data_IF_196320907075
#
_entry.id   IF_196320907075
#
_cell.length_a   1.000
_cell.length_b   1.000
_cell.length_c   1.000
_cell.angle_alpha   90.00
_cell.angle_beta   90.00
_cell.angle_gamma   90.00
#
_symmetry.space_group_name_H-M   'P 1'
#
loop_
_entity.id
_entity.type
_entity.pdbx_description
1 polymer ?
#
# COMPACT_ATOMS: atom_id res chain seq x y z
N UNK A 1 27.88 16.90 13.49
CA UNK A 1 27.75 15.47 13.11
C UNK A 1 28.99 14.48 13.43
N UNK A 2 30.08 14.62 13.27
CA UNK A 2 31.16 14.36 14.14
C UNK A 2 31.89 15.13 14.82
N UNK A 3 31.38 14.63 16.19
CA UNK A 3 32.56 15.58 17.21
C UNK A 3 33.85 15.70 17.51
N UNK A 4 34.23 14.53 17.14
CA UNK A 4 35.63 13.87 16.88
C UNK A 4 35.62 12.74 16.69
N UNK A 5 37.48 12.25 15.52
CA UNK A 5 36.90 11.43 14.98
C UNK A 5 37.52 10.06 15.75
N UNK A 6 36.82 9.87 16.79
CA UNK A 6 36.50 8.41 17.26
C UNK A 6 35.53 7.55 16.25
N UNK A 7 35.88 6.39 15.73
CA UNK A 7 35.29 5.69 15.09
C UNK A 7 34.69 4.88 16.17
N UNK A 8 34.59 4.19 16.94
CA UNK A 8 34.27 3.39 18.04
C UNK A 8 32.48 4.43 18.30
N UNK A 9 32.98 5.53 18.58
CA UNK A 9 31.83 6.61 19.39
C UNK A 9 30.65 6.36 17.80
N UNK A 10 31.16 6.73 17.03
CA UNK A 10 30.32 6.79 15.46
C UNK A 10 29.76 5.32 15.59
N UNK A 11 30.06 4.72 15.34
CA UNK A 11 29.65 2.89 15.46
C UNK A 11 28.78 2.77 16.57
N UNK A 12 28.93 3.13 17.68
CA UNK A 12 28.60 3.18 18.68
C UNK A 12 26.77 3.74 18.79
N UNK A 13 27.10 4.99 18.35
CA UNK A 13 25.81 5.94 18.02
C UNK A 13 24.94 5.56 17.25
N UNK A 14 25.13 5.18 16.03
CA UNK A 14 24.79 4.77 14.87
C UNK A 14 23.80 3.59 15.01
N UNK A 15 24.84 2.43 15.63
CA UNK A 15 24.13 1.52 16.24
C UNK A 15 22.79 1.78 16.97
N UNK A 16 23.38 2.37 18.32
CA UNK A 16 21.58 2.89 18.87
C UNK A 16 20.95 3.22 18.57
N UNK A 17 20.88 4.51 17.28
CA UNK A 17 20.14 4.63 16.29
C UNK A 17 18.75 4.10 15.68
N UNK A 18 19.59 2.97 15.15
CA UNK A 18 19.21 2.09 14.58
C UNK A 18 18.34 1.02 15.28
N UNK A 19 19.41 0.60 16.65
CA UNK A 19 18.11 -0.37 17.20
C UNK A 19 16.99 0.87 18.13
N UNK A 20 17.01 1.99 18.37
CA UNK A 20 15.98 2.87 18.77
C UNK A 20 14.65 2.43 17.25
N UNK A 21 15.35 2.63 16.11
CA UNK A 21 14.06 2.82 14.74
C UNK A 21 13.70 1.56 14.85
N UNK A 22 14.53 -0.01 14.73
CA UNK A 22 13.99 -1.08 14.87
C UNK A 22 13.25 -1.87 16.01
N UNK A 23 13.45 -1.03 17.04
CA UNK A 23 12.63 -1.96 18.11
C UNK A 23 11.33 -1.35 18.29
N UNK A 24 10.25 -0.32 17.18
CA UNK A 24 9.52 0.30 16.99
C UNK A 24 8.58 -0.61 16.82
N UNK A 25 9.19 -1.91 16.33
CA UNK A 25 8.33 -3.48 16.00
C UNK A 25 9.06 -4.32 16.73
N UNK A 26 8.31 -4.97 17.93
CA UNK A 26 9.41 -5.98 18.33
C UNK A 26 8.68 -6.90 18.04
N UNK A 27 9.04 -8.21 17.62
CA UNK A 27 9.08 -9.87 17.76
C UNK A 27 8.63 -10.47 18.44
N UNK A 28 8.69 -11.74 18.76
CA UNK A 28 8.62 -12.92 19.68
C UNK A 28 8.11 -14.26 18.98
N UNK A 29 8.91 -15.14 19.46
CA UNK A 29 8.50 -16.27 18.50
C UNK A 29 8.77 -16.45 17.43
N UNK A 30 8.05 -17.29 16.65
CA UNK A 30 8.73 -17.35 15.03
C UNK A 30 10.48 -18.30 15.59
N UNK A 31 10.87 -18.42 13.84
CA UNK A 31 12.47 -18.84 13.99
C UNK A 31 13.17 -17.75 13.80
N UNK A 32 14.62 -18.13 14.13
CA UNK A 32 15.36 -17.35 14.38
C UNK A 32 15.49 -16.48 12.28
N UNK A 33 15.21 -17.22 11.33
CA UNK A 33 15.66 -17.35 10.17
C UNK A 33 13.91 -16.29 9.93
N UNK A 34 12.61 -16.34 10.10
CA UNK A 34 12.04 -15.68 10.28
C UNK A 34 11.95 -13.84 11.26
N UNK A 35 12.99 -14.19 11.77
CA UNK A 35 13.01 -12.66 12.67
C UNK A 35 14.01 -12.07 11.94
N UNK A 36 15.02 -12.58 11.18
CA UNK A 36 16.06 -11.96 10.60
C UNK A 36 15.74 -11.52 9.45
N UNK A 37 14.51 -12.23 8.30
CA UNK A 37 13.83 -11.71 7.40
C UNK A 37 13.21 -10.31 7.78
N UNK A 38 12.32 -10.63 8.79
CA UNK A 38 11.13 -9.40 9.46
C UNK A 38 12.34 -8.49 9.70
N UNK A 39 13.56 -8.18 10.53
CA UNK A 39 14.30 -7.15 11.05
C UNK A 39 14.76 -6.49 9.71
N UNK A 40 15.24 -7.15 8.54
CA UNK A 40 15.97 -6.41 7.73
C UNK A 40 14.60 -6.12 6.69
N UNK A 41 13.60 -6.50 6.37
CA UNK A 41 12.28 -5.99 5.96
C UNK A 41 12.02 -4.61 6.52
N UNK A 42 12.01 -4.47 7.28
CA UNK A 42 11.66 -3.09 8.94
C UNK A 42 12.72 -2.16 8.70
N UNK A 43 14.29 -2.87 8.73
CA UNK A 43 15.02 -1.76 8.21
C UNK A 43 14.73 -1.10 6.28
N UNK A 44 14.85 -1.89 5.61
CA UNK A 44 14.30 -1.42 4.17
C UNK A 44 13.36 -0.82 4.21
N UNK A 45 12.33 -0.56 5.23
CA UNK A 45 11.71 0.24 4.82
C UNK A 45 11.92 1.97 5.43
N UNK A 46 13.03 1.69 6.54
CA UNK A 46 13.51 2.88 7.06
C UNK A 46 14.46 3.54 6.27
N UNK A 47 14.82 2.93 5.16
CA UNK A 47 15.87 3.67 4.04
C UNK A 47 15.34 4.83 3.20
N UNK A 48 14.31 4.94 3.15
CA UNK A 48 13.46 5.94 2.04
C UNK A 48 12.18 6.01 2.65
N UNK A 49 11.50 7.48 2.78
CA UNK A 49 12.21 8.57 2.06
C UNK A 49 13.28 8.93 2.88
N UNK A 50 14.46 9.19 1.96
CA UNK A 50 15.51 9.67 2.76
C UNK A 50 15.51 11.36 3.15
N UNK A 51 16.94 11.55 3.85
CA UNK A 51 16.84 13.14 4.46
C UNK A 51 17.51 13.82 3.22
N UNK A 52 16.79 14.49 2.99
CA UNK A 52 17.41 15.43 1.59
C UNK A 52 17.79 17.19 2.46
N UNK A 53 17.89 17.36 3.45
CA UNK A 53 18.24 18.21 4.76
C UNK A 53 19.95 18.59 5.12
N UNK A 54 20.48 19.07 4.83
CA UNK A 54 21.59 19.28 5.88
C UNK A 54 21.30 19.91 7.35
N UNK A 55 22.26 19.66 7.75
CA UNK A 55 22.33 19.79 9.81
C UNK A 55 21.73 21.03 10.11
N UNK A 56 22.26 21.82 8.79
CA UNK A 56 21.80 23.47 9.15
C UNK A 56 20.38 23.95 8.35
N UNK A 57 19.33 22.69 8.33
CA UNK A 57 18.33 23.38 7.55
C UNK A 57 17.96 23.20 6.27
N UNK A 58 19.19 23.40 5.54
CA UNK A 58 19.37 23.46 3.74
C UNK A 58 18.89 22.47 3.32
N UNK A 59 18.31 23.22 1.91
CA UNK A 59 18.09 22.25 0.96
C UNK A 59 18.60 22.90 -0.23
N UNK A 60 18.65 21.92 -1.44
CA UNK A 60 18.59 22.04 -2.84
C UNK A 60 16.75 22.45 -3.07
N UNK A 61 16.35 23.35 -3.67
CA UNK A 61 14.81 23.10 -4.15
C UNK A 61 14.12 22.90 -5.68
N UNK A 62 13.55 22.59 -6.09
CA UNK A 62 13.12 21.71 -7.52
C UNK A 62 13.30 23.60 -8.30
N UNK A 63 13.56 24.55 -7.98
CA UNK A 63 14.19 25.70 -8.91
C UNK A 63 15.58 25.94 -8.71
N UNK A 64 16.49 24.85 -8.44
CA UNK A 64 17.69 25.51 -8.32
C UNK A 64 19.03 26.32 -7.32
N UNK A 65 17.43 26.77 -6.52
CA UNK A 65 17.78 27.53 -5.23
C UNK A 65 18.20 26.96 -3.50
N UNK A 66 18.83 27.23 -2.94
CA UNK A 66 19.05 26.27 -1.70
C UNK A 66 17.88 27.23 -1.33
N UNK A 67 16.95 26.73 0.09
CA UNK A 67 15.59 26.90 0.92
C UNK A 67 16.68 26.37 2.57
N UNK A 68 16.21 27.07 2.73
CA UNK A 68 15.73 26.76 4.84
C UNK A 68 14.64 26.41 4.92
N UNK A 69 14.43 24.77 5.69
CA UNK A 69 13.21 24.74 6.61
C UNK A 69 13.66 24.54 8.02
N UNK A 70 12.64 24.80 9.17
CA UNK A 70 12.88 24.26 10.02
C UNK A 70 11.58 23.97 10.62
N UNK A 71 10.64 23.59 9.55
CA UNK A 71 9.50 22.74 10.43
C UNK A 71 9.58 21.51 10.03
N UNK A 72 10.09 21.12 8.64
CA UNK A 72 10.29 19.79 8.48
C UNK A 72 11.62 19.25 7.98
N UNK A 73 11.76 17.83 7.77
CA UNK A 73 12.63 17.82 7.16
C UNK A 73 12.32 17.19 5.72
N UNK A 74 13.35 17.85 4.81
CA UNK A 74 12.93 17.89 3.18
C UNK A 74 13.11 16.44 3.00
N UNK A 75 12.34 15.56 2.40
CA UNK A 75 12.42 14.38 1.78
C UNK A 75 12.49 13.54 0.53
N UNK A 76 13.58 13.01 -0.06
CA UNK A 76 13.58 12.62 -1.52
C UNK A 76 13.11 11.26 -1.81
N UNK A 77 13.40 10.30 -2.49
CA UNK A 77 12.89 8.90 -3.13
C UNK A 77 11.43 8.24 -3.05
N UNK A 78 10.51 9.13 -3.87
CA UNK A 78 9.33 8.39 -3.29
C UNK A 78 8.78 7.76 -4.78
N UNK A 79 9.01 6.41 -4.64
CA UNK A 79 8.92 5.59 -5.64
C UNK A 79 6.69 5.46 -5.41
N UNK A 80 6.41 6.55 -6.23
CA UNK A 80 4.80 7.09 -5.41
C UNK A 80 4.15 5.77 -5.99
N UNK A 81 3.72 4.98 -7.02
CA UNK A 81 3.77 3.82 -7.97
C UNK A 81 3.57 2.83 -7.00
N UNK A 82 4.72 2.54 -6.31
CA UNK A 82 4.52 0.99 -5.04
C UNK A 82 4.43 1.36 -3.65
N UNK A 83 4.99 2.50 -3.25
CA UNK A 83 5.21 2.87 -1.56
C UNK A 83 3.66 3.36 -1.11
N UNK A 84 2.64 3.72 -1.98
CA UNK A 84 1.50 3.85 -1.29
C UNK A 84 0.62 3.25 -0.88
N UNK A 85 0.93 1.66 -1.11
CA UNK A 85 0.61 0.37 -1.12
C UNK A 85 0.43 -0.31 0.29
N UNK A 86 1.48 -0.57 0.83
CA UNK A 86 1.93 -0.57 2.23
C UNK A 86 2.91 0.11 2.82
N UNK A 87 4.00 0.72 2.14
CA UNK A 87 5.12 1.56 2.91
C UNK A 87 4.66 2.24 3.21
N UNK A 88 3.86 3.39 3.23
CA UNK A 88 3.43 4.52 3.63
C UNK A 88 1.80 4.12 4.53
N UNK A 89 1.19 2.94 4.75
CA UNK A 89 0.21 3.43 5.61
C UNK A 89 0.92 2.49 6.80
N UNK A 90 2.14 1.15 6.31
CA UNK A 90 3.19 1.09 7.88
C UNK A 90 3.62 2.66 8.19
N UNK A 91 4.23 3.12 7.54
CA UNK A 91 4.89 4.52 7.98
C UNK A 91 4.06 5.56 8.78
N UNK A 92 2.45 5.40 8.51
CA UNK A 92 1.58 6.30 9.39
C UNK A 92 1.14 5.48 10.81
N UNK A 93 2.10 4.32 10.93
CA UNK A 93 1.70 3.79 12.39
C UNK A 93 2.77 3.93 12.79
N UNK A 94 4.06 3.80 12.73
CA UNK A 94 5.43 3.48 13.19
C UNK A 94 5.77 5.13 13.43
N UNK A 95 5.78 6.29 12.41
CA UNK A 95 6.47 6.80 12.18
C UNK A 95 5.88 8.42 11.19
N UNK A 96 4.64 8.53 11.91
CA UNK A 96 3.59 9.51 11.11
C UNK A 96 4.00 10.91 10.63
N UNK A 97 5.33 11.30 11.56
CA UNK A 97 5.98 12.38 11.03
C UNK A 97 6.68 12.18 9.83
N UNK A 98 7.37 11.14 9.44
CA UNK A 98 7.91 11.07 8.24
C UNK A 98 6.82 11.20 6.77
N UNK A 99 5.78 10.75 7.05
CA UNK A 99 5.09 10.73 6.54
C UNK A 99 4.24 12.53 5.66
N UNK A 100 4.57 13.06 7.51
CA UNK A 100 3.91 14.33 7.14
C UNK A 100 5.25 15.26 6.37
N UNK A 101 6.58 15.02 6.89
CA UNK A 101 7.58 15.82 6.18
C UNK A 101 7.37 14.96 4.60
N UNK A 102 7.03 13.90 4.02
CA UNK A 102 6.95 13.60 2.88
C UNK A 102 6.07 14.30 2.09
N UNK A 103 4.92 14.53 2.35
CA UNK A 103 3.98 15.29 1.94
C UNK A 103 4.21 16.86 1.70
N UNK A 104 4.51 17.47 3.25
CA UNK A 104 5.25 18.60 2.62
C UNK A 104 6.26 18.92 1.95
N UNK A 105 7.30 17.59 1.90
CA UNK A 105 8.39 17.75 0.46
C UNK A 105 8.19 17.93 -0.87
N UNK A 106 6.64 17.02 -1.28
CA UNK A 106 6.13 16.42 -2.47
C UNK A 106 5.42 18.38 -2.40
N UNK A 107 4.59 18.46 -1.60
CA UNK A 107 3.85 20.52 -1.72
C UNK A 107 4.39 20.87 -2.10
N UNK A 108 5.95 21.35 -1.51
CA UNK A 108 6.94 22.66 -1.78
C UNK A 108 7.90 22.05 -3.00
N UNK A 109 7.97 21.04 -3.38
CA UNK A 109 8.50 20.38 -4.62
C UNK A 109 7.84 21.33 -5.83
N UNK A 110 6.16 20.77 -5.71
CA UNK A 110 4.94 21.00 -6.57
C UNK A 110 5.32 22.71 -6.68
N UNK A 111 5.37 23.63 -5.58
CA UNK A 111 5.44 24.77 -5.70
C UNK A 111 6.85 25.21 -6.61
N UNK A 112 7.86 24.94 -5.90
CA UNK A 112 9.05 25.61 -6.22
C UNK A 112 9.71 25.67 -7.62
N UNK A 113 9.27 24.16 -8.54
CA UNK A 113 9.37 23.64 -9.47
C UNK A 113 8.20 24.59 -10.53
N UNK A 114 7.09 25.22 -9.97
CA UNK A 114 6.39 26.40 -10.86
C UNK A 114 4.95 25.24 -11.44
N UNK A 115 5.34 23.94 -11.18
CA UNK A 115 4.30 23.12 -11.93
C UNK A 115 3.08 23.12 -11.33
N UNK A 116 3.21 23.20 -10.04
CA UNK A 116 2.01 22.98 -9.12
C UNK A 116 0.92 21.33 -9.08
N UNK A 117 1.78 20.56 -9.60
CA UNK A 117 0.90 19.32 -9.66
C UNK A 117 2.47 18.32 -8.82
N UNK A 118 1.66 17.29 -7.97
CA UNK A 118 2.26 16.14 -7.45
C UNK A 118 3.12 15.14 -8.74
N UNK A 119 4.18 14.94 -8.43
CA UNK A 119 5.01 13.72 -9.24
C UNK A 119 4.31 12.44 -8.71
N UNK A 120 4.80 11.64 -9.59
CA UNK A 120 4.57 10.19 -8.96
C UNK A 120 5.41 9.51 -8.92
N UNK A 121 6.69 9.82 -8.98
CA UNK A 121 8.27 8.85 -8.81
C UNK A 121 9.04 10.20 -8.64
N UNK A 122 8.99 10.50 -7.56
CA UNK A 122 10.16 11.72 -7.26
C UNK A 122 11.61 10.82 -7.35
N UNK A 123 12.96 11.87 -7.57
CA UNK A 123 14.20 11.13 -7.43
C UNK A 123 14.95 12.41 -7.00
N UNK A 124 15.77 12.94 -6.59
CA UNK A 124 16.41 13.33 -5.58
C UNK A 124 15.69 15.11 -6.09
N UNK A 125 14.64 15.37 -5.37
CA UNK A 125 13.68 16.70 -5.63
C UNK A 125 13.71 17.15 -7.37
N UNK A 126 13.31 15.88 -8.58
CA UNK A 126 13.34 16.11 -9.85
C UNK A 126 12.00 14.97 -10.03
N UNK A 127 11.36 15.73 -11.40
CA UNK A 127 10.54 15.36 -11.60
C UNK A 127 10.74 14.36 -12.79
N UNK A 128 10.94 12.95 -12.60
CA UNK A 128 11.08 11.58 -13.28
C UNK A 128 10.05 11.68 -14.16
N UNK A 129 8.62 11.64 -14.23
CA UNK A 129 7.58 11.28 -15.14
C UNK A 129 7.76 9.65 -15.10
N UNK A 130 7.95 9.07 -14.39
CA UNK A 130 8.14 7.46 -14.28
C UNK A 130 6.62 6.81 -13.86
N UNK A 131 6.42 5.58 -14.11
CA UNK A 131 5.66 4.54 -13.96
C UNK A 131 4.24 5.50 -14.20
N UNK A 132 3.04 5.55 -13.57
CA UNK A 132 1.98 5.75 -13.59
C UNK A 132 1.09 5.92 -12.24
N UNK A 133 -0.33 6.55 -12.22
CA UNK A 133 -1.18 6.70 -11.47
C UNK A 133 -0.71 8.01 -11.13
N UNK A 134 -1.64 8.77 -9.76
CA UNK A 134 -1.93 10.00 -8.55
C UNK A 134 -1.04 9.19 -7.56
N UNK A 135 -0.17 8.54 -7.08
CA UNK A 135 0.21 7.99 -5.68
C UNK A 135 0.01 9.36 -4.23
N UNK A 136 0.57 9.97 -4.86
CA UNK A 136 0.75 11.18 -3.64
C UNK A 136 -0.75 11.83 -3.08
N UNK A 137 -1.52 11.67 -4.09
CA UNK A 137 -2.86 12.13 -3.60
C UNK A 137 -3.77 10.71 -2.84
N UNK A 138 -3.48 9.45 -2.71
CA UNK A 138 -3.47 8.46 -2.33
C UNK A 138 -2.95 8.74 -0.69
N UNK A 139 -1.43 8.70 -1.00
CA UNK A 139 -1.03 9.08 0.36
C UNK A 139 -0.84 10.28 1.24
N UNK A 140 -2.14 11.08 0.67
CA UNK A 140 -2.54 12.99 1.53
C UNK A 140 -3.99 12.25 1.59
N UNK A 141 -4.52 11.59 0.90
CA UNK A 141 -5.58 10.95 1.38
C UNK A 141 -5.90 10.32 2.70
N UNK A 142 -4.91 9.08 2.62
CA UNK A 142 -4.51 8.19 3.59
C UNK A 142 -3.73 9.32 4.95
N UNK A 143 -3.29 10.05 5.08
CA UNK A 143 -3.07 10.81 6.04
C UNK A 143 -3.35 11.83 6.42
N UNK A 144 -4.37 12.18 6.05
CA UNK A 144 -5.74 13.58 6.25
C UNK A 144 -6.77 12.55 6.90
N UNK A 145 -6.99 10.72 6.64
CA UNK A 145 -7.88 10.41 7.29
C UNK A 145 -7.89 9.86 8.52
N UNK A 146 -6.31 10.20 8.24
CA UNK A 146 -5.59 9.50 9.69
C UNK A 146 -5.00 10.21 10.63
N UNK A 147 -5.47 11.55 10.34
CA UNK A 147 -5.56 12.69 11.47
C UNK A 147 -3.77 13.25 11.24
N UNK A 148 -2.94 12.98 10.34
CA UNK A 148 -1.84 12.91 10.16
C UNK A 148 -1.24 14.49 9.37
N UNK A 149 -1.52 15.16 8.85
CA UNK A 149 -1.76 16.15 8.11
C UNK A 149 -1.20 17.47 8.54
N UNK A 150 0.07 17.83 8.88
CA UNK A 150 0.03 18.95 10.15
C UNK A 150 1.24 19.94 8.50
N UNK A 151 -0.07 20.24 7.27
CA UNK A 151 0.89 21.06 6.39
C UNK A 151 -0.67 22.27 5.48
N UNK A 152 -0.38 22.50 5.26
CA UNK A 152 -1.48 23.66 4.38
C UNK A 152 -2.53 22.69 3.79
N UNK A 153 -3.62 22.37 3.68
CA UNK A 153 -4.86 21.32 3.53
C UNK A 153 -4.82 21.66 2.09
N UNK A 154 -5.74 23.34 1.95
CA UNK A 154 -6.10 24.12 0.87
C UNK A 154 -4.98 23.86 -0.35
N UNK A 155 -3.51 24.38 -0.22
CA UNK A 155 -2.78 24.08 -1.17
C UNK A 155 -2.44 22.72 -1.43
N UNK A 156 -2.31 21.39 -0.41
CA UNK A 156 -2.06 20.24 -1.13
C UNK A 156 -3.46 20.02 -1.51
N UNK A 157 -4.27 19.99 -1.24
CA UNK A 157 -5.44 20.33 -2.42
C UNK A 157 -5.79 20.76 -3.55
N UNK A 158 -5.33 22.24 -3.11
CA UNK A 158 -5.37 22.38 -4.96
C UNK A 158 -4.03 21.68 -6.19
N UNK A 159 -2.97 21.50 -5.16
CA UNK A 159 -1.88 20.22 -5.95
C UNK A 159 -2.70 19.07 -6.46
N UNK A 160 -3.07 18.62 -5.16
CA UNK A 160 -3.79 17.23 -5.84
C UNK A 160 -4.89 17.38 -6.81
N UNK A 161 -5.88 18.62 -7.18
CA UNK A 161 -6.69 18.39 -7.82
C UNK A 161 -6.36 19.06 -9.07
N UNK A 162 -5.31 19.77 -9.61
CA UNK A 162 -4.48 19.83 -10.17
C UNK A 162 -3.63 18.99 -10.97
N UNK A 163 -2.90 17.94 -10.12
CA UNK A 163 -2.78 16.53 -10.44
C UNK A 163 -3.91 15.68 -10.93
N UNK A 164 -4.78 15.44 -10.07
CA UNK A 164 -5.82 14.67 -11.02
C UNK A 164 -6.85 15.03 -12.36
N UNK A 165 -6.59 16.44 -12.74
CA UNK A 165 -7.19 16.93 -14.03
C UNK A 165 -6.52 17.23 -14.91
N UNK A 166 -4.94 16.94 -14.70
CA UNK A 166 -4.16 16.61 -15.48
C UNK A 166 -3.89 15.19 -15.82
N UNK A 167 -3.82 14.56 -15.12
CA UNK A 167 -3.82 13.41 -15.79
C UNK A 167 -5.02 12.28 -14.40
N UNK A 168 -6.05 11.86 -15.53
CA UNK A 168 -7.10 11.42 -14.24
C UNK A 168 -8.11 10.93 -15.93
N UNK A 169 -9.33 10.43 -15.27
CA UNK A 169 -10.00 10.21 -16.57
C UNK A 169 -11.51 10.79 -17.14
N UNK A 170 -10.85 12.11 -16.43
CA UNK A 170 -12.26 13.05 -16.65
C UNK A 170 -12.66 13.08 -18.42
N UNK A 171 -11.77 13.55 -19.40
CA UNK A 171 -12.08 13.48 -20.62
C UNK A 171 -13.26 12.76 -21.18
N UNK A 172 -13.09 11.32 -21.11
CA UNK A 172 -13.67 9.91 -22.02
C UNK A 172 -14.45 9.47 -20.79
N UNK A 173 -13.95 9.65 -19.64
CA UNK A 173 -14.26 8.77 -18.66
C UNK A 173 -13.77 7.09 -18.54
N UNK A 174 -12.84 7.11 -19.07
CA UNK A 174 -11.58 6.42 -18.87
C UNK A 174 -10.07 6.91 -19.84
N UNK A 175 -8.67 5.87 -19.64
CA UNK A 175 -7.66 6.83 -20.37
C UNK A 175 -7.59 5.75 -21.58
N UNK A 176 -7.06 6.41 -22.63
CA UNK A 176 -7.16 5.23 -23.86
C UNK A 176 -5.74 4.78 -23.48
N UNK A 177 -5.25 4.18 -24.41
CA UNK A 177 -4.43 3.61 -24.90
C UNK A 177 -3.27 4.28 -25.45
N UNK A 178 -2.12 4.29 -25.20
CA UNK A 178 -1.12 2.78 -24.22
C UNK A 178 -1.86 2.73 -23.36
N UNK A 179 -1.58 1.86 -22.46
CA UNK A 179 -1.77 1.30 -20.81
C UNK A 179 -2.64 1.83 -19.82
N UNK A 180 -4.29 1.47 -20.98
CA UNK A 180 -5.46 2.06 -20.73
C UNK A 180 -6.45 0.96 -19.73
N UNK A 181 -5.70 0.44 -19.11
CA UNK A 181 -6.58 -0.73 -18.11
C UNK A 181 -5.41 0.15 -16.66
N UNK A 182 -4.24 -0.20 -16.33
CA UNK A 182 -3.53 0.52 -15.75
C UNK A 182 -4.05 1.98 -15.44
N UNK A 183 -3.43 2.50 -16.18
CA UNK A 183 -4.18 3.89 -16.01
C UNK A 183 -5.54 4.44 -15.28
N UNK A 184 -6.69 4.06 -16.22
CA UNK A 184 -7.72 4.21 -15.84
C UNK A 184 -8.40 3.22 -14.75
N UNK A 185 -8.12 2.17 -14.38
CA UNK A 185 -8.12 1.62 -12.98
C UNK A 185 -7.27 2.48 -11.62
N UNK A 186 -5.73 3.02 -11.88
CA UNK A 186 -5.47 3.92 -10.95
C UNK A 186 -6.05 4.80 -10.93
N UNK A 187 -6.69 5.78 -11.61
CA UNK A 187 -6.54 6.74 -11.62
C UNK A 187 -8.39 6.87 -10.93
N UNK A 188 -9.27 5.77 -10.90
CA UNK A 188 -10.28 5.72 -10.75
C UNK A 188 -10.24 5.60 -8.98
N UNK A 189 -9.43 4.82 -8.93
CA UNK A 189 -8.81 4.67 -7.18
C UNK A 189 -8.46 6.02 -6.40
N UNK A 190 -7.41 6.53 -7.21
CA UNK A 190 -7.25 8.67 -6.69
C UNK A 190 -8.22 9.34 -6.72
N UNK A 191 -8.77 9.02 -7.74
CA UNK A 191 -10.15 9.57 -7.66
C UNK A 191 -11.10 9.71 -6.64
N UNK A 192 -11.61 8.58 -6.49
CA UNK A 192 -12.05 8.20 -4.91
C UNK A 192 -11.01 9.05 -4.03
N UNK A 193 -9.95 8.51 -3.98
CA UNK A 193 -8.96 9.77 -2.42
C UNK A 193 -9.11 11.00 -2.86
N UNK A 194 -9.74 11.66 -3.88
CA UNK A 194 -10.15 12.93 -3.92
C UNK A 194 -11.68 13.15 -3.43
N UNK A 195 -12.38 12.28 -4.12
CA UNK A 195 -13.74 12.67 -3.32
C UNK A 195 -13.81 12.44 -1.81
N UNK A 196 -13.35 11.57 -0.97
CA UNK A 196 -13.02 11.78 0.46
C UNK A 196 -12.28 12.59 0.96
N UNK A 197 -11.35 13.46 0.44
CA UNK A 197 -10.64 14.82 0.77
C UNK A 197 -11.43 15.73 0.58
N UNK A 198 -12.10 15.77 -0.87
CA UNK A 198 -13.36 16.75 -1.00
C UNK A 198 -14.54 16.90 0.03
N UNK A 199 -15.26 15.62 0.76
CA UNK A 199 -15.99 15.72 1.71
C UNK A 199 -15.93 15.92 2.94
N UNK A 200 -14.67 15.64 3.10
CA UNK A 200 -13.50 16.11 4.55
C UNK A 200 -13.45 17.30 4.41
N UNK A 201 -13.22 17.82 3.56
CA UNK A 201 -13.04 19.70 3.26
C UNK A 201 -14.16 20.37 3.33
N UNK A 202 -15.23 19.81 2.78
CA UNK A 202 -16.77 19.99 3.14
C UNK A 202 -16.86 21.07 1.12
N UNK A 203 -15.86 20.66 0.41
CA UNK A 203 -15.93 21.21 -1.24
C UNK A 203 -17.31 19.93 -2.16
N UNK A 204 -18.33 20.40 -1.72
CA UNK A 204 -19.26 19.74 -2.02
C UNK A 204 -19.23 19.04 -3.79
N UNK A 205 -18.98 20.58 -4.53
CA UNK A 205 -19.55 20.06 -5.86
C UNK A 205 -18.30 19.55 -6.46
N UNK A 206 -16.96 19.47 -6.06
CA UNK A 206 -16.07 18.62 -5.78
C UNK A 206 -16.64 16.99 -5.68
N UNK A 207 -16.39 16.77 -4.50
CA UNK A 207 -16.86 15.53 -3.79
C UNK A 207 -17.61 14.59 -4.80
N UNK A 208 -18.61 15.40 -5.27
CA UNK A 208 -19.64 15.14 -6.40
C UNK A 208 -18.82 14.80 -7.85
N UNK A 209 -18.24 15.51 -8.58
CA UNK A 209 -17.34 15.23 -9.50
C UNK A 209 -16.15 13.92 -9.07
N UNK A 210 -15.51 14.31 -8.54
CA UNK A 210 -14.64 12.77 -8.44
C UNK A 210 -15.25 12.01 -8.25
N UNK A 211 -16.35 11.44 -7.24
CA UNK A 211 -17.49 10.16 -6.55
C UNK A 211 -17.71 9.62 -8.24
N UNK A 212 -18.44 10.54 -9.05
CA UNK A 212 -18.69 10.17 -10.78
C UNK A 212 -17.14 9.56 -10.74
N UNK A 213 -16.15 10.14 -11.21
CA UNK A 213 -15.00 9.80 -11.69
C UNK A 213 -14.45 8.45 -11.10
N UNK A 214 -14.57 8.63 -9.90
CA UNK A 214 -13.81 6.66 -9.39
C UNK A 214 -14.72 5.70 -9.96
N UNK A 215 -15.59 5.72 -10.89
CA UNK A 215 -16.26 4.67 -11.22
C UNK A 215 -16.13 4.25 -12.52
N UNK A 216 -14.80 5.00 -13.01
CA UNK A 216 -14.29 5.19 -14.71
C UNK A 216 -13.82 3.49 -15.28
N UNK A 217 -13.18 2.79 -14.13
CA UNK A 217 -13.12 1.84 -13.94
C UNK A 217 -14.29 0.63 -14.68
N UNK A 218 -15.50 0.97 -14.47
CA UNK A 218 -16.51 0.21 -15.36
C UNK A 218 -16.71 0.30 -16.54
N UNK A 219 -15.82 1.58 -16.99
CA UNK A 219 -15.98 1.61 -18.77
C UNK A 219 -15.18 0.25 -19.93
N UNK A 220 -14.04 -0.38 -19.06
CA UNK A 220 -13.42 -0.97 -19.61
C UNK A 220 -13.35 -2.50 -19.11
N UNK A 221 -14.57 -2.70 -18.52
CA UNK A 221 -14.52 -4.22 -18.33
C UNK A 221 -15.77 -4.59 -19.55
N UNK A 222 -15.35 -5.43 -20.44
CA UNK A 222 -15.78 -6.28 -21.59
C UNK A 222 -16.26 -7.95 -21.02
N UNK A 223 -17.98 -7.52 -20.55
CA UNK A 223 -18.35 -8.65 -20.39
C UNK A 223 -18.21 -10.00 -21.34
N UNK A 224 -18.01 -9.82 -22.60
CA UNK A 224 -18.21 -11.19 -23.19
C UNK A 224 -16.96 -11.78 -22.75
N UNK A 225 -15.71 -10.93 -22.64
CA UNK A 225 -14.55 -11.57 -22.26
C UNK A 225 -14.14 -11.97 -21.16
N UNK A 226 -15.46 -11.04 -20.07
CA UNK A 226 -14.83 -11.40 -18.53
C UNK A 226 -13.62 -11.05 -17.89
N UNK A 227 -13.54 -9.68 -18.52
CA UNK A 227 -12.20 -8.85 -18.24
C UNK A 227 -12.00 -7.66 -18.60
N UNK A 228 -11.05 -6.91 -17.60
CA UNK A 228 -10.34 -5.33 -18.31
C UNK A 228 -9.80 -5.57 -20.06
N UNK A 229 -10.51 -4.33 -20.46
CA UNK A 229 -9.65 -4.42 -21.85
C UNK A 229 -9.10 -2.94 -22.26
N UNK A 230 -8.11 -2.66 -22.63
CA UNK A 230 -8.24 -1.22 -22.95
C UNK A 230 -9.08 -0.55 -24.12
N UNK A 231 -9.22 0.59 -24.25
CA UNK A 231 -9.59 1.19 -25.30
C UNK A 231 -8.88 1.84 -26.06
N UNK A 232 -9.51 2.54 -27.12
CA UNK A 232 -8.98 3.79 -28.04
C UNK A 232 -9.84 4.46 -27.67
N UNK A 233 -9.32 5.46 -28.17
CA UNK A 233 -10.17 7.27 -28.28
C UNK A 233 -10.76 7.37 -28.74
N UNK A 234 -11.63 6.59 -29.84
CA UNK A 234 -13.33 6.72 -30.69
C UNK A 234 -13.96 5.85 -29.51
N UNK A 235 -13.44 5.17 -28.62
CA UNK A 235 -14.64 3.86 -28.00
C UNK A 235 -14.16 2.12 -27.90
N UNK A 236 -13.76 2.44 -28.94
CA UNK A 236 -13.52 1.18 -29.58
C UNK A 236 -12.82 -0.03 -28.46
N UNK A 237 -12.98 -1.46 -28.29
CA UNK A 237 -11.83 -1.77 -27.56
C UNK A 237 -10.97 -2.59 -28.47
N UNK A 238 -9.65 -2.41 -28.07
CA UNK A 238 -8.39 -3.39 -28.57
C UNK A 238 -8.43 -4.16 -28.80
N UNK A 239 -8.44 -5.12 -30.59
CA UNK A 239 -8.61 -6.44 -30.37
C UNK A 239 -8.19 -6.85 -29.47
N UNK A 240 -8.52 -8.53 -29.06
CA UNK A 240 -8.60 -9.25 -28.16
C UNK A 240 -7.05 -10.26 -28.88
N UNK A 241 -6.06 -10.46 -27.98
CA UNK A 241 -5.30 -10.97 -28.44
C UNK A 241 -5.36 -12.17 -29.06
N UNK A 242 -4.67 -12.82 -30.31
CA UNK A 242 -5.34 -13.35 -31.10
C UNK A 242 -5.15 -15.24 -30.98
N UNK A 243 -4.08 -15.25 -29.67
CA UNK A 243 -3.72 -16.51 -29.13
C UNK A 243 -4.05 -17.08 -27.47
N UNK A 244 -5.32 -16.00 -27.00
CA UNK A 244 -6.03 -16.10 -26.00
C UNK A 244 -5.48 -16.36 -24.97
N UNK A 245 -4.07 -15.80 -25.05
CA UNK A 245 -3.05 -15.55 -23.55
C UNK A 245 -3.67 -14.51 -22.93
N UNK A 246 -2.97 -14.55 -21.75
CA UNK A 246 -2.57 -13.38 -20.75
C UNK A 246 -0.92 -12.62 -21.34
N UNK A 247 -1.42 -11.64 -21.74
CA UNK A 247 0.12 -10.59 -22.52
C UNK A 247 0.74 -9.72 -21.58
N UNK A 248 1.56 -9.74 -21.25
CA UNK A 248 2.21 -8.32 -20.45
C UNK A 248 1.91 -7.40 -21.15
N UNK A 249 1.87 -5.95 -20.80
CA UNK A 249 1.92 -5.22 -21.69
C UNK A 249 0.62 -4.99 -22.41
N UNK A 250 -0.32 -5.80 -22.11
CA UNK A 250 -2.02 -5.50 -23.03
C UNK A 250 -2.43 -4.76 -21.97
N UNK A 251 -2.19 -3.19 -22.68
CA UNK A 251 -3.12 -2.18 -21.55
C UNK A 251 -3.07 -1.97 -20.26
N UNK A 252 -1.70 -3.04 -19.92
CA UNK A 252 -1.60 -2.95 -18.79
C UNK A 252 0.26 -2.33 -18.81
N UNK A 253 0.89 -1.72 -17.34
CA UNK A 253 2.17 -1.74 -17.17
C UNK A 253 2.78 -2.57 -16.36
N UNK A 254 3.76 -3.68 -16.91
CA UNK A 254 4.24 -4.33 -15.79
C UNK A 254 3.57 -5.67 -15.42
N UNK A 255 2.44 -5.88 -16.00
CA UNK A 255 1.59 -6.84 -15.69
C UNK A 255 0.73 -7.21 -17.14
N UNK A 256 -0.41 -8.18 -16.83
CA UNK A 256 -1.22 -8.42 -17.44
C UNK A 256 -3.22 -7.92 -16.94
N UNK A 257 -3.97 -8.10 -17.93
CA UNK A 257 -5.05 -7.98 -17.49
C UNK A 257 -6.14 -8.45 -16.36
N UNK A 258 -5.48 -9.51 -16.04
CA UNK A 258 -5.80 -11.01 -14.93
C UNK A 258 -5.12 -9.77 -13.65
N UNK A 259 -4.04 -9.57 -13.66
CA UNK A 259 -3.03 -9.48 -12.80
C UNK A 259 -3.80 -7.67 -12.41
N UNK A 260 -3.84 -6.66 -12.73
CA UNK A 260 -4.39 -5.43 -12.81
C UNK A 260 -5.56 -4.90 -13.08
N UNK A 261 -6.37 -6.17 -13.30
CA UNK A 261 -8.23 -5.92 -13.19
C UNK A 261 -8.68 -6.41 -11.56
N UNK A 262 -7.81 -6.63 -11.03
CA UNK A 262 -8.34 -6.56 -9.07
C UNK A 262 -8.03 -5.28 -8.62
N UNK A 263 -7.66 -4.14 -9.62
CA UNK A 263 -7.31 -3.28 -9.07
C UNK A 263 -8.38 -1.83 -8.67
N UNK A 264 -9.16 -2.32 -7.79
CA UNK A 264 -10.49 -1.89 -8.00
C UNK A 264 -10.57 -1.48 -5.87
N UNK A 265 -9.47 -1.10 -5.52
CA UNK A 265 -9.89 -1.10 -3.92
C UNK A 265 -10.69 -0.22 -2.93
N UNK A 266 -11.15 0.62 -3.66
CA UNK A 266 -12.01 1.76 -3.55
C UNK A 266 -13.43 1.11 -3.28
N UNK A 267 -13.86 0.40 -4.30
CA UNK A 267 -14.51 -0.28 -4.96
C UNK A 267 -14.94 -1.72 -4.97
N UNK A 268 -14.95 -2.44 -3.76
CA UNK A 268 -15.12 -3.81 -4.03
C UNK A 268 -15.73 -4.53 -4.46
N UNK A 269 -17.41 -4.26 -3.60
CA UNK A 269 -18.55 -4.28 -4.30
C UNK A 269 -19.27 -4.23 -5.51
N UNK A 270 -18.86 -2.64 -6.19
CA UNK A 270 -18.92 -2.43 -7.17
C UNK A 270 -18.36 -3.50 -8.80
N UNK A 271 -17.25 -3.61 -8.25
CA UNK A 271 -15.98 -4.88 -8.95
C UNK A 271 -16.78 -5.94 -9.06
N UNK A 272 -16.91 -6.47 -8.08
CA UNK A 272 -17.56 -8.39 -7.60
C UNK A 272 -19.03 -8.12 -8.30
N UNK A 273 -20.00 -6.78 -8.21
CA UNK A 273 -21.28 -6.87 -9.31
C UNK A 273 -20.97 -7.06 -10.38
N UNK A 274 -19.65 -5.99 -11.10
CA UNK A 274 -19.47 -6.07 -12.25
C UNK A 274 -18.83 -7.22 -13.27
N UNK A 275 -17.91 -7.86 -12.12
CA UNK A 275 -17.91 -9.51 -12.68
C UNK A 275 -18.16 -10.81 -12.07
N UNK A 276 -19.69 -10.63 -12.06
CA UNK A 276 -20.82 -11.71 -12.00
C UNK A 276 -20.57 -12.09 -10.59
N UNK A 277 -20.43 -11.49 -9.22
CA UNK A 277 -20.98 -11.55 -8.09
C UNK A 277 -20.25 -12.09 -7.28
N UNK A 278 -20.24 -12.53 -6.12
CA UNK A 278 -19.45 -13.01 -5.18
C UNK A 278 -18.59 -14.40 -5.53
N UNK A 279 -19.64 -15.26 -5.62
CA UNK A 279 -19.18 -16.86 -5.90
C UNK A 279 -17.94 -17.08 -7.39
N UNK A 280 -18.61 -16.30 -8.49
CA UNK A 280 -17.64 -15.90 -9.55
C UNK A 280 -16.01 -15.60 -9.36
N UNK A 281 -16.25 -14.16 -8.85
CA UNK A 281 -14.67 -13.71 -8.19
C UNK A 281 -14.03 -14.49 -7.70
N UNK A 282 -14.77 -15.22 -6.59
CA UNK A 282 -14.14 -16.41 -5.26
C UNK A 282 -13.16 -17.44 -6.42
N UNK A 283 -14.22 -17.84 -7.51
CA UNK A 283 -13.90 -19.11 -8.01
C UNK A 283 -12.69 -18.80 -9.13
N UNK A 284 -12.42 -16.89 -9.34
CA UNK A 284 -11.99 -16.64 -10.19
C UNK A 284 -10.13 -16.57 -9.49
N UNK A 285 -10.39 -15.72 -8.38
CA UNK A 285 -9.13 -15.58 -7.63
C UNK A 285 -8.52 -16.95 -6.84
N UNK A 286 -9.78 -17.92 -6.64
CA UNK A 286 -8.83 -19.52 -6.72
C UNK A 286 -8.26 -20.18 -7.79
N UNK A 287 -8.85 -19.90 -8.94
CA UNK A 287 -8.07 -20.21 -9.95
C UNK A 287 -6.89 -19.63 -10.70
N UNK A 288 -6.40 -18.15 -10.04
CA UNK A 288 -5.28 -17.62 -10.08
C UNK A 288 -4.41 -18.04 -9.00
N UNK A 289 -4.65 -18.19 -7.74
CA UNK A 289 -3.93 -18.94 -6.69
C UNK A 289 -3.79 -20.33 -7.43
N UNK A 290 -4.30 -21.24 -7.51
CA UNK A 290 -4.04 -22.60 -8.20
C UNK A 290 -3.02 -22.62 -9.21
N UNK A 291 -3.31 -21.75 -10.52
CA UNK A 291 -1.71 -21.88 -11.07
C UNK A 291 -1.06 -20.81 -10.87
N UNK A 292 -0.45 -20.08 -9.82
CA UNK A 292 0.68 -19.16 -9.23
C UNK A 292 1.66 -20.51 -9.30
N UNK A 293 2.85 -20.41 -9.70
CA UNK A 293 3.94 -20.67 -8.99
C UNK A 293 4.22 -20.72 -7.57
N UNK A 294 4.75 -22.17 -6.63
CA UNK A 294 5.21 -21.37 -5.58
C UNK A 294 6.65 -21.12 -5.46
N UNK A 295 7.62 -20.64 -6.31
CA UNK A 295 8.56 -19.93 -6.62
C UNK A 295 7.86 -18.32 -6.15
N UNK A 296 6.65 -17.96 -6.70
CA UNK A 296 6.18 -16.31 -6.99
C UNK A 296 7.15 -15.66 -7.90
N UNK A 297 8.20 -16.31 -8.48
CA UNK A 297 8.70 -15.45 -9.47
C UNK A 297 7.75 -14.57 -10.44
N UNK A 298 8.19 -13.85 -11.64
CA UNK A 298 7.70 -13.58 -12.29
C UNK A 298 6.68 -14.48 -13.28
N UNK A 299 5.56 -14.37 -13.32
CA UNK A 299 4.11 -15.21 -13.60
C UNK A 299 3.26 -14.40 -14.34
N UNK A 300 2.44 -15.43 -15.21
CA UNK A 300 0.92 -14.84 -15.80
C UNK A 300 0.14 -14.53 -14.43
N UNK A 301 0.00 -15.50 -13.16
CA UNK A 301 -0.92 -15.76 -12.72
C UNK A 301 -0.79 -14.30 -11.30
N UNK A 302 -0.84 -15.01 -9.59
CA UNK A 302 -0.24 -14.05 -8.83
C UNK A 302 1.29 -13.83 -8.65
N UNK A 303 1.36 -12.61 -9.14
CA UNK A 303 2.57 -12.25 -9.51
C UNK A 303 2.96 -11.30 -8.50
N UNK A 304 3.81 -11.74 -7.45
CA UNK A 304 4.34 -11.11 -5.95
C UNK A 304 5.49 -10.20 -6.24
N UNK A 305 5.92 -10.44 -7.26
CA UNK A 305 7.17 -9.66 -7.98
C UNK A 305 6.97 -8.40 -7.96
N UNK A 306 5.66 -8.56 -8.37
CA UNK A 306 5.62 -6.92 -9.05
C UNK A 306 3.99 -6.33 -7.72
N UNK A 307 4.09 -5.40 -7.97
CA UNK A 307 3.11 -4.54 -7.00
C UNK A 307 1.52 -4.31 -7.03
N UNK A 308 1.40 -4.40 -8.57
CA UNK A 308 -0.88 -4.56 -8.62
C UNK A 308 -1.12 -5.37 -8.14
N UNK A 309 -0.69 -6.38 -7.82
CA UNK A 309 -1.43 -7.51 -6.99
C UNK A 309 -1.38 -7.96 -5.63
N UNK A 310 -0.45 -6.72 -4.94
CA UNK A 310 -0.25 -6.94 -3.76
C UNK A 310 -0.95 -7.15 -2.66
N UNK A 311 -2.66 -6.28 -2.85
CA UNK A 311 -3.88 -6.45 -2.10
C UNK A 311 -4.54 -7.42 -2.24
N UNK A 312 -4.25 -8.42 -3.37
CA UNK A 312 -5.07 -9.10 -3.41
C UNK A 312 -5.22 -10.42 -3.12
N UNK A 313 -4.53 -10.89 -2.36
CA UNK A 313 -4.68 -11.96 -1.17
C UNK A 313 -5.69 -11.58 0.10
N UNK A 314 -5.70 -10.27 0.19
CA UNK A 314 -6.72 -9.68 1.33
C UNK A 314 -8.12 -9.58 0.77
N UNK A 315 -8.94 -9.67 -0.57
CA UNK A 315 -10.22 -9.44 -1.16
C UNK A 315 -10.93 -10.97 -0.33
N UNK A 316 -10.28 -11.74 0.22
CA UNK A 316 -10.99 -12.71 0.37
C UNK A 316 -11.48 -12.35 1.78
N UNK A 317 -10.85 -11.51 2.55
CA UNK A 317 -12.03 -10.89 3.84
C UNK A 317 -13.33 -9.73 3.43
N UNK A 318 -12.80 -9.62 2.27
CA UNK A 318 -13.81 -8.72 1.90
C UNK A 318 -15.40 -9.15 1.08
N UNK A 319 -15.09 -10.80 0.63
CA UNK A 319 -15.49 -11.77 0.55
C UNK A 319 -16.52 -12.83 1.04
N UNK A 320 -16.18 -12.36 2.51
CA UNK A 320 -16.24 -13.86 3.44
C UNK A 320 -15.52 -14.86 3.64
N UNK A 321 -14.51 -14.69 2.71
CA UNK A 321 -13.79 -15.80 3.24
C UNK A 321 -12.49 -15.80 4.33
N UNK A 322 -12.27 -14.95 5.14
CA UNK A 322 -11.52 -14.63 5.77
C UNK A 322 -10.35 -15.74 6.01
N UNK A 323 -10.09 -17.34 5.91
CA UNK A 323 -9.70 -18.30 6.28
C UNK A 323 -8.72 -18.33 4.91
N UNK A 324 -9.10 -17.84 3.72
CA UNK A 324 -8.48 -17.72 2.48
C UNK A 324 -7.26 -17.05 2.57
N UNK A 325 -7.50 -15.46 2.90
CA UNK A 325 -6.45 -14.34 3.04
C UNK A 325 -5.54 -14.94 4.32
N UNK A 326 -5.99 -15.55 4.91
CA UNK A 326 -4.89 -16.15 6.05
C UNK A 326 -4.21 -17.53 5.80
N UNK A 327 -4.48 -18.70 4.89
CA UNK A 327 -3.87 -19.42 4.08
C UNK A 327 -3.05 -18.27 3.23
N UNK A 328 -3.47 -17.49 2.11
CA UNK A 328 -2.37 -17.30 1.05
C UNK A 328 -1.57 -16.22 1.92
N UNK A 329 -1.59 -15.07 2.99
CA UNK A 329 -0.83 -14.58 2.99
C UNK A 329 0.59 -14.99 3.76
N UNK A 330 0.10 -15.81 4.97
CA UNK A 330 1.00 -17.08 5.41
C UNK A 330 2.15 -18.05 3.94
N UNK A 331 1.02 -18.57 2.87
CA UNK A 331 2.12 -19.15 2.22
C UNK A 331 2.60 -17.88 1.25
N UNK A 332 2.51 -16.82 0.92
CA UNK A 332 3.28 -16.04 0.49
C UNK A 332 4.37 -15.51 1.48
N UNK A 333 4.55 -15.27 2.80
CA UNK A 333 5.14 -14.90 3.82
C UNK A 333 6.60 -16.03 3.76
N UNK A 334 5.66 -16.98 3.64
CA UNK A 334 6.82 -17.94 4.07
C UNK A 334 7.68 -18.73 2.75
N UNK A 335 7.62 -18.31 1.15
CA UNK A 335 7.68 -18.91 -0.06
C UNK A 335 8.24 -17.84 -0.74
N UNK A 336 7.80 -16.34 -0.68
CA UNK A 336 8.58 -15.17 -1.28
C UNK A 336 9.56 -14.32 -0.56
N UNK A 337 9.88 -14.75 0.75
CA UNK A 337 11.10 -14.13 1.26
C UNK A 337 11.87 -14.99 1.96
N UNK A 338 13.20 -14.65 2.02
CA UNK A 338 14.39 -15.75 2.25
C UNK A 338 14.99 -15.16 3.00
N UNK A 339 15.87 -16.13 3.59
CA UNK A 339 17.30 -15.65 4.45
C UNK A 339 18.45 -15.66 3.47
N UNK A 340 18.65 -14.23 2.65
CA UNK A 340 19.79 -14.67 1.91
C UNK A 340 19.97 -13.39 0.57
N UNK A 341 21.04 -13.35 0.45
CA UNK A 341 21.03 -11.55 -0.18
C UNK A 341 19.74 -11.53 -1.76
N UNK A 342 19.52 -12.47 -2.39
CA UNK A 342 18.58 -12.48 -3.33
C UNK A 342 17.20 -13.22 -2.57
N UNK A 343 16.69 -12.26 -1.45
CA UNK A 343 15.94 -12.60 -0.59
C UNK A 343 14.56 -12.23 -0.81
N UNK A 344 14.52 -11.66 -1.44
CA UNK A 344 13.04 -11.19 -2.72
C UNK A 344 12.92 -11.81 -3.78
N UNK A 345 11.70 -12.01 -4.35
CA UNK A 345 11.08 -12.48 -5.37
C UNK A 345 10.92 -11.53 -6.59
N UNK A 346 11.27 -10.23 -6.49
CA UNK A 346 10.89 -9.15 -7.26
C UNK A 346 11.98 -7.69 -6.91
N UNK A 347 11.79 -6.88 -7.45
CA UNK A 347 12.28 -5.59 -6.55
C UNK A 347 11.96 -5.17 -5.65
N UNK A 348 12.79 -4.61 -4.42
CA UNK A 348 12.47 -4.00 -3.26
C UNK A 348 11.42 -2.52 -3.27
N UNK A 349 11.65 -2.19 -4.45
CA UNK A 349 10.69 -0.63 -4.92
C UNK A 349 10.77 0.30 -3.69
N UNK A 350 11.95 0.57 -2.92
CA UNK A 350 12.17 1.90 -1.73
C UNK A 350 10.96 1.38 -0.50
N UNK A 351 11.18 0.25 0.03
CA UNK A 351 10.95 -0.48 0.99
C UNK A 351 9.43 -1.04 1.06
N UNK A 352 8.47 -1.12 -0.59
CA UNK A 352 7.43 -1.70 -0.57
C UNK A 352 6.89 -3.30 -0.82
N UNK A 353 8.23 -3.70 -0.89
CA UNK A 353 7.81 -5.44 -1.08
C UNK A 353 8.48 -6.00 0.27
N UNK A 354 9.18 -5.09 0.94
CA UNK A 354 9.82 -5.24 2.45
C UNK A 354 8.57 -5.11 3.31
N UNK A 355 7.61 -3.72 3.47
CA UNK A 355 6.69 -3.01 3.98
C UNK A 355 5.24 -4.14 3.93
N UNK A 356 5.22 -5.00 2.41
CA UNK A 356 4.42 -5.45 2.71
C UNK A 356 4.61 -7.18 3.88
N UNK A 357 5.93 -7.65 3.68
CA UNK A 357 6.09 -8.58 4.78
C UNK A 357 5.86 -8.34 5.95
N UNK A 358 6.26 -7.16 6.39
CA UNK A 358 6.22 -6.87 7.51
C UNK A 358 5.29 -6.65 8.07
N UNK A 359 4.08 -5.85 7.54
CA UNK A 359 2.78 -5.84 7.60
C UNK A 359 1.93 -7.50 7.75
N UNK A 360 2.01 -7.92 6.82
CA UNK A 360 1.41 -9.24 6.53
C UNK A 360 2.13 -10.24 7.71
N UNK A 361 3.11 -10.24 8.12
CA UNK A 361 4.05 -11.00 9.47
C UNK A 361 3.37 -10.45 10.81
N UNK A 362 2.89 -9.13 10.61
CA UNK A 362 2.30 -8.02 11.96
C UNK A 362 0.74 -8.89 11.94
N UNK A 363 0.09 -9.77 10.90
CA UNK A 363 -1.43 -10.09 10.84
C UNK A 363 -2.30 -8.73 10.21
N UNK A 364 -1.76 -7.71 9.60
CA UNK A 364 -2.30 -6.39 9.29
C UNK A 364 -2.24 -6.08 8.01
N UNK A 365 -3.20 -5.74 6.89
CA UNK A 365 -2.83 -5.19 5.79
C UNK A 365 -4.06 -4.37 5.41
N UNK A 366 -3.34 -3.14 4.58
CA UNK A 366 -4.48 -1.92 4.06
C UNK A 366 -4.69 -2.59 2.51
N UNK A 367 -5.71 -2.87 2.00
CA UNK A 367 -6.10 -3.20 1.00
C UNK A 367 -6.29 -2.16 -0.12
N UNK A 368 -7.07 -0.32 0.64
CA UNK A 368 -7.17 0.44 0.32
C UNK A 368 -6.91 1.90 0.77
N UNK A 369 -5.09 2.39 0.88
CA UNK A 369 -5.39 3.64 1.37
C UNK A 369 -6.38 4.63 1.35
N UNK A 370 -6.49 5.27 2.36
CA UNK A 370 -7.35 6.55 2.28
C UNK A 370 -8.83 6.13 2.88
N UNK A 371 -9.22 4.31 2.90
CA UNK A 371 -9.68 3.61 4.35
C UNK A 371 -9.14 3.35 5.35
N UNK A 372 -9.51 3.79 6.40
CA UNK A 372 -8.67 3.57 7.55
C UNK A 372 -8.38 1.91 7.77
N UNK A 373 -9.28 1.20 6.92
CA UNK A 373 -9.50 0.06 7.98
C UNK A 373 -7.80 -1.24 7.28
N UNK A 374 -7.55 -1.64 8.50
CA UNK A 374 -6.73 -2.81 8.27
C UNK A 374 -6.87 -4.10 8.26
N UNK A 375 -6.98 -5.15 7.21
CA UNK A 375 -7.28 -6.30 7.15
C UNK A 375 -6.31 -7.91 8.36
N UNK A 376 -7.30 -8.04 9.55
CA UNK A 376 -6.53 -9.12 9.95
C UNK A 376 -6.27 -10.14 9.07
N UNK A 377 -5.29 -10.95 9.37
CA UNK A 377 -4.54 -11.91 8.93
C UNK A 377 -4.18 -12.94 9.19
N UNK A 378 -3.28 -14.16 9.26
CA UNK A 378 -2.27 -14.91 10.03
C UNK A 378 -1.34 -14.44 10.44
N UNK A 379 -0.52 -13.83 11.66
CA UNK A 379 0.48 -13.51 11.75
C UNK A 379 1.64 -14.52 11.52
N UNK A 380 3.02 -14.30 11.51
CA UNK A 380 4.04 -15.49 11.78
C UNK A 380 4.69 -15.57 13.31
N UNK A 381 4.38 -13.91 13.77
CA UNK A 381 4.98 -14.64 15.52
C UNK A 381 3.91 -14.57 16.35
N UNK A 382 4.12 -15.31 17.38
CA UNK A 382 3.23 -15.53 18.94
C UNK A 382 2.88 -13.83 19.81
N UNK A 383 3.73 -13.03 19.57
CA UNK A 383 3.75 -11.79 20.17
C UNK A 383 4.57 -10.87 19.46
N UNK A 384 3.28 -9.52 18.95
CA UNK A 384 4.06 -8.49 18.14
C UNK A 384 3.75 -7.14 19.31
N UNK A 385 4.70 -6.28 19.22
CA UNK A 385 4.57 -4.98 19.93
C UNK A 385 4.88 -4.41 19.21
N UNK A 386 3.43 -3.38 18.77
CA UNK A 386 3.96 -2.17 17.75
C UNK A 386 3.60 -0.88 19.03
N UNK A 387 5.15 0.09 18.85
CA UNK A 387 4.92 1.43 19.54
C UNK A 387 4.12 2.29 18.47
N UNK A 388 3.47 2.72 18.33
CA UNK A 388 2.00 3.64 18.08
C UNK A 388 1.87 4.91 18.14
N UNK A 389 3.06 5.51 18.97
CA UNK A 389 3.43 6.94 19.53
C UNK A 389 2.61 6.88 20.52
N UNK A 390 3.30 8.22 21.60
CA UNK A 390 2.55 8.60 23.20
C UNK A 390 2.72 7.67 24.00
N UNK A 391 4.26 6.94 23.90
CA UNK A 391 4.11 5.93 24.80
C UNK A 391 3.44 4.70 24.75
N UNK A 392 2.36 4.88 24.25
CA UNK A 392 1.76 3.76 23.60
C UNK A 392 2.25 2.70 22.94
N UNK A 393 1.97 1.01 23.42
CA UNK A 393 1.28 -0.19 22.32
C UNK A 393 0.29 -0.70 22.12
N UNK A 394 0.29 -1.23 20.94
CA UNK A 394 -0.14 -1.85 19.93
C UNK A 394 0.44 -3.31 20.19
N UNK A 395 -0.32 -4.23 21.10
CA UNK A 395 -0.11 -5.94 20.75
C UNK A 395 -1.06 -6.96 20.22
N UNK A 396 -0.22 -7.75 19.23
CA UNK A 396 -1.04 -9.00 18.78
C UNK A 396 -0.52 -9.90 19.67
N UNK A 397 -1.40 -10.94 19.98
CA UNK A 397 -0.53 -12.67 20.66
C UNK A 397 -1.72 -13.34 19.47
N UNK A 398 -0.76 -14.38 19.03
CA UNK A 398 -1.28 -15.31 18.43
C UNK A 398 -1.07 -16.25 18.70
N UNK A 399 -2.47 -17.00 20.04
CA UNK A 399 -2.21 -18.08 20.97
C UNK A 399 -1.84 -19.39 20.03
N UNK A 400 -1.36 -20.03 20.42
CA UNK A 400 -0.84 -21.50 19.91
C UNK A 400 -0.78 -21.68 17.92
N UNK A 401 -0.33 -20.32 18.03
CA UNK A 401 0.47 -19.84 16.36
C UNK A 401 1.79 -20.95 15.73
N UNK A 402 1.90 -21.57 15.21
CA UNK A 402 2.82 -22.63 14.49
C UNK A 402 2.76 -22.69 12.62
N UNK A 403 3.67 -23.34 12.20
CA UNK A 403 3.71 -23.62 10.97
C UNK A 403 2.01 -24.09 10.55
N UNK A 404 1.34 -25.03 11.28
CA UNK A 404 -0.12 -25.78 11.24
C UNK A 404 -1.05 -25.03 11.56
N UNK A 405 -0.68 -24.46 12.73
CA UNK A 405 -2.05 -23.58 13.21
C UNK A 405 -1.92 -21.84 13.04
N UNK A 406 -2.15 -21.87 11.45
CA UNK A 406 -2.32 -20.88 10.39
C UNK A 406 -4.14 -19.98 10.67
N UNK A 407 -4.66 -20.48 11.15
CA UNK A 407 -6.35 -20.10 11.02
C UNK A 407 -6.23 -19.60 12.18
N UNK A 408 -7.03 -18.42 12.34
CA UNK A 408 -8.12 -17.56 13.61
C UNK A 408 -9.49 -18.38 14.02
N UNK A 409 -9.50 -18.96 14.93
CA UNK A 409 -10.42 -19.68 16.25
C UNK A 409 -11.66 -18.97 16.32
N UNK A 410 -10.68 -17.46 16.94
CA UNK A 410 -11.80 -16.15 17.45
C UNK A 410 -10.79 -15.45 17.88
N UNK A 411 -11.01 -13.91 18.08
CA UNK A 411 -10.28 -13.10 18.39
C UNK A 411 -11.31 -12.09 19.12
N UNK A 412 -10.00 -11.29 20.26
CA UNK A 412 -10.95 -10.87 21.22
C UNK A 412 -9.44 -9.01 21.23
N UNK A 413 -10.45 -7.81 20.51
CA UNK A 413 -9.75 -6.64 21.81
C UNK A 413 -9.82 -6.10 22.47
N UNK A 414 -8.98 -5.94 23.37
CA UNK A 414 -8.92 -5.50 24.64
C UNK A 414 -10.08 -6.30 24.92
N UNK A 415 -9.84 -7.59 25.41
CA UNK A 415 -10.53 -8.83 25.78
C UNK A 415 -12.43 -9.07 25.96
N UNK A 416 -12.69 -8.08 24.71
CA UNK A 416 -13.82 -8.27 23.93
C UNK A 416 -14.12 -9.12 23.16
N UNK A 417 -14.66 -10.59 22.83
CA UNK A 417 -14.88 -10.88 21.69
C UNK A 417 -15.58 -9.84 19.89
N UNK A 418 -14.22 -10.20 19.39
CA UNK A 418 -14.00 -8.94 18.31
C UNK A 418 -14.30 -9.84 16.99
N UNK A 419 -15.41 -9.67 16.03
CA UNK A 419 -15.93 -10.42 15.06
C UNK A 419 -15.80 -9.87 13.64
N UNK A 420 -14.79 -8.53 13.67
CA UNK A 420 -14.81 -7.99 12.43
C UNK A 420 -13.52 -8.55 11.53
N UNK A 421 -13.40 -8.86 10.54
CA UNK A 421 -11.82 -9.26 9.66
C UNK A 421 -11.17 -8.66 9.26
N UNK A 422 -11.36 -6.65 10.69
CA UNK A 422 -10.38 -5.71 9.92
C UNK A 422 -10.30 -4.79 11.40
N UNK A 423 -9.63 -3.98 11.62
CA UNK A 423 -8.78 -3.07 12.12
C UNK A 423 -9.22 -1.53 12.13
N UNK A 424 -9.70 -1.01 12.56
CA UNK A 424 -9.72 0.54 12.54
C UNK A 424 -8.07 1.13 12.64
N UNK A 425 -7.75 1.77 11.93
CA UNK A 425 -6.48 2.61 12.28
C UNK A 425 -6.59 2.96 13.70
N UNK A 426 -7.49 3.91 14.08
CA UNK A 426 -7.74 4.58 15.58
C UNK A 426 -7.62 3.91 16.41
N UNK A 427 -8.28 2.19 16.28
CA UNK A 427 -8.33 0.73 17.50
C UNK A 427 -6.88 0.74 17.67
N UNK A 428 -6.31 0.83 16.35
CA UNK A 428 -4.34 0.38 16.36
C UNK A 428 -3.53 1.38 17.23
N UNK A 429 -4.02 2.92 17.39
CA UNK A 429 -3.37 3.83 17.21
C UNK A 429 -3.56 4.29 18.85
N UNK A 430 -5.05 3.69 19.69
CA UNK A 430 -5.59 3.59 20.78
C UNK A 430 -4.69 2.84 21.87
N UNK A 431 -3.50 2.33 21.17
CA UNK A 431 -2.92 1.28 21.93
C UNK A 431 -4.10 -0.21 22.61
N UNK A 432 -3.31 -1.24 23.40
CA UNK A 432 -4.34 -2.34 23.60
C UNK A 432 -3.80 -3.75 22.89
N UNK A 433 -4.59 -4.74 22.90
CA UNK A 433 -4.02 -6.28 22.79
C UNK A 433 -5.28 -6.66 21.99
N UNK A 434 -4.62 -7.01 20.60
CA UNK A 434 -5.46 -8.36 19.63
C UNK A 434 -5.36 -9.37 20.09
N UNK A 435 -5.92 -10.19 20.72
CA UNK A 435 -5.63 -11.58 20.68
C UNK A 435 -6.04 -12.61 19.85
N UNK A 436 -5.68 -13.41 19.02
CA UNK A 436 -6.07 -14.27 18.17
C UNK A 436 -5.93 -15.96 18.85
N UNK A 437 -6.91 -16.54 18.74
CA UNK A 437 -6.98 -17.64 19.35
C UNK A 437 -6.37 -18.77 17.70
N UNK A 438 -5.22 -19.28 17.48
CA UNK A 438 -4.70 -19.96 16.24
C UNK A 438 -5.13 -21.55 16.09
N UNK A 439 -5.44 -22.03 15.17
CA UNK A 439 -5.52 -23.57 14.97
C UNK A 439 -5.45 -24.15 13.77
N UNK A 440 -5.38 -25.23 13.68
CA UNK A 440 -4.89 -26.15 12.03
C UNK A 440 -6.47 -26.00 10.69
N UNK A 441 -7.21 -25.81 11.43
CA UNK A 441 -8.55 -26.12 10.33
C UNK A 441 -9.19 -24.42 10.25
N UNK A 442 -9.44 -24.17 9.18
CA UNK A 442 -10.30 -22.96 8.70
C UNK A 442 -11.21 -23.03 9.52
N UNK A 443 -12.03 -21.63 9.93
CA UNK A 443 -13.07 -21.13 10.53
C UNK A 443 -13.66 -20.70 9.71
N UNK A 444 -14.62 -20.77 9.02
CA UNK A 444 -15.73 -20.76 8.29
C UNK A 444 -16.97 -20.11 9.21
N UNK A 445 -16.87 -19.25 10.21
CA UNK A 445 -17.66 -18.71 11.26
C UNK A 445 -17.33 -17.02 11.82
N UNK A 446 -15.87 -17.17 11.71
CA UNK A 446 -15.42 -15.80 12.29
C UNK A 446 -14.93 -15.06 10.94
N UNK A 447 -15.26 -13.69 11.01
CA UNK A 447 -15.19 -12.53 10.05
C UNK A 447 -15.91 -12.76 8.56
N UNK A 448 -17.38 -13.18 8.98
CA UNK A 448 -17.89 -13.19 7.41
C UNK A 448 -18.83 -12.27 7.52
N UNK A 449 -19.16 -11.39 8.67
CA UNK A 449 -20.00 -10.34 8.75
C UNK A 449 -19.42 -8.88 7.93
#
# INVERSE_FOLDING_TARGET
>A
EIADWNFDGVKAQARNLWEAALSKIKVRGGTDEQKKIFYTSLYHTMIDPRDFTDVDGKYMGADGRVHESKLFTKRTIFSGWDVFRSQMPLQTIINPCLVNDLLLSLTTMAEESGKGYYERWEFLNAYSGCMLGNPAISVLADAYAKGICRLDMDKAYECADKTSKMFGNAELGYTPNPLGISKTLEYAYTEWCMSQLAVAMGKREDAEYYAKLSRSYKNLYDKEKHSFRPKEADGSFEPWPADGKLHEWYGCIECNELQQGWFVPHDIQGMVELMGGTEQVIADLDTMFAKTPDSFLWNAYYNHANEPVHHVPYLYNRLGQPWKTQKWSRFICDNAYHDKVEGLVGNEDVGQMSAWYVLSACGLYPICPGDTRYEITSPIFEVIEIQVGAGKTFMIKANKNSDKNIYIQSVRLNGRDYTKCYLDYKDIMAGGILELEMGNTPNFSWGIN
#
